data_IF_962501117950
#
_entry.id   IF_962501117950
#
_cell.length_a   1.000
_cell.length_b   1.000
_cell.length_c   1.000
_cell.angle_alpha   90.00
_cell.angle_beta   90.00
_cell.angle_gamma   90.00
#
_symmetry.space_group_name_H-M   'P 1'
#
loop_
_entity.id
_entity.type
_entity.pdbx_description
1 polymer ?
#
# COMPACT_ATOMS: atom_id res chain seq x y z
N UNK A 1 9.81 -3.86 21.03
CA UNK A 1 10.20 -4.58 19.74
C UNK A 1 10.40 -3.22 18.99
N UNK A 2 11.58 -3.70 17.95
CA UNK A 2 11.49 -3.03 16.81
C UNK A 2 10.36 -2.97 15.62
N UNK A 3 9.74 -1.55 15.57
CA UNK A 3 8.56 -1.71 13.87
C UNK A 3 8.68 -1.92 12.77
N UNK A 4 10.69 -2.31 12.53
CA UNK A 4 10.59 -3.05 11.51
C UNK A 4 10.76 -4.37 11.29
N UNK A 5 10.86 -5.30 12.79
CA UNK A 5 10.35 -6.61 12.86
C UNK A 5 9.06 -6.52 12.69
N UNK A 6 7.50 -5.95 12.69
CA UNK A 6 6.78 -6.40 13.33
C UNK A 6 6.36 -6.86 12.02
N UNK A 7 5.00 -7.95 12.35
CA UNK A 7 4.53 -8.41 10.82
C UNK A 7 3.55 -7.68 10.32
N UNK A 8 3.22 -6.57 11.11
CA UNK A 8 2.15 -5.66 11.24
C UNK A 8 2.43 -4.51 9.81
N UNK A 9 3.73 -4.28 10.29
CA UNK A 9 4.40 -3.24 9.71
C UNK A 9 4.83 -3.61 7.81
N UNK A 10 5.46 -5.76 8.17
CA UNK A 10 5.22 -5.76 6.57
C UNK A 10 4.71 -6.48 5.37
N UNK A 11 3.27 -6.45 6.11
CA UNK A 11 1.78 -6.75 5.95
C UNK A 11 1.28 -5.43 4.98
N UNK A 12 1.33 -4.21 5.97
CA UNK A 12 1.06 -3.00 5.21
C UNK A 12 1.75 -2.79 4.46
N UNK A 13 2.98 -2.63 4.30
CA UNK A 13 4.14 -2.30 2.80
C UNK A 13 3.88 -3.07 2.17
N UNK A 14 3.57 -4.62 2.01
CA UNK A 14 3.03 -5.37 0.58
C UNK A 14 1.60 -4.72 0.05
N UNK A 15 0.95 -4.63 1.36
CA UNK A 15 -0.62 -4.21 0.48
C UNK A 15 0.09 -2.48 -0.08
N UNK A 16 0.46 -1.68 0.19
CA UNK A 16 0.95 -0.61 -0.23
C UNK A 16 1.52 -0.78 -1.75
N UNK A 17 2.40 -1.45 -1.55
CA UNK A 17 3.03 -2.07 -2.80
C UNK A 17 3.04 -2.65 -4.08
N UNK A 18 1.74 -3.62 -3.71
CA UNK A 18 0.83 -4.49 -4.56
C UNK A 18 -0.37 -3.41 -5.41
N UNK A 19 -0.80 -2.43 -4.22
CA UNK A 19 -2.07 -1.84 -4.89
C UNK A 19 -0.73 -0.37 -5.72
N UNK A 20 0.13 -0.37 -5.42
CA UNK A 20 0.81 0.90 -6.42
C UNK A 20 1.41 -0.03 -7.98
N UNK A 21 2.26 -0.95 -7.80
CA UNK A 21 2.26 -2.14 -9.00
C UNK A 21 0.88 -2.50 -9.67
N UNK A 22 -0.62 -2.30 -9.09
CA UNK A 22 -1.62 -2.83 -10.12
C UNK A 22 -2.03 -1.40 -10.53
N UNK A 23 -2.32 -0.53 -9.37
CA UNK A 23 -2.36 1.12 -9.88
C UNK A 23 -1.54 1.17 -11.34
N UNK A 24 -0.27 1.55 -10.92
CA UNK A 24 0.96 2.05 -12.20
C UNK A 24 0.79 1.34 -13.30
N UNK A 25 0.58 -0.51 -13.35
CA UNK A 25 0.21 -1.14 -14.44
C UNK A 25 -0.85 -0.69 -15.10
N UNK A 26 -2.36 -0.55 -14.22
CA UNK A 26 -3.34 -0.29 -15.04
C UNK A 26 -3.40 1.25 -15.77
N UNK A 27 -2.78 2.46 -15.52
CA UNK A 27 -2.48 3.50 -15.77
C UNK A 27 -1.84 3.46 -17.45
N UNK A 28 -1.01 2.51 -17.25
CA UNK A 28 -0.36 2.46 -18.73
C UNK A 28 -0.85 1.16 -19.73
N UNK A 29 -1.77 0.63 -19.54
CA UNK A 29 -2.76 0.02 -19.95
C UNK A 29 -3.56 0.66 -21.14
N UNK A 30 -3.66 0.52 -22.43
CA UNK A 30 -4.38 1.47 -22.93
C UNK A 30 -5.42 0.57 -23.62
N UNK A 31 -6.71 1.02 -23.46
CA UNK A 31 -7.99 0.35 -23.65
C UNK A 31 -8.16 0.56 -25.34
N UNK A 32 -8.55 -0.35 -25.80
CA UNK A 32 -8.60 -0.06 -27.26
C UNK A 32 -7.19 -1.04 -28.55
N UNK A 33 -6.08 -0.92 -27.58
CA UNK A 33 -4.39 -1.85 -28.04
C UNK A 33 -4.78 -3.16 -27.43
N UNK A 34 -4.70 -4.18 -28.47
CA UNK A 34 -4.35 -5.64 -28.16
C UNK A 34 -3.17 -5.26 -27.41
N UNK A 35 -3.60 -6.51 -25.78
CA UNK A 35 -3.02 -6.90 -24.67
C UNK A 35 -1.63 -7.27 -25.32
N UNK A 36 -1.23 -7.76 -26.27
CA UNK A 36 -0.24 -8.81 -27.10
C UNK A 36 0.72 -7.91 -27.75
N UNK A 37 0.32 -6.47 -27.78
CA UNK A 37 0.82 -4.81 -29.00
C UNK A 37 1.22 -4.07 -27.74
N UNK A 38 0.78 -4.04 -26.50
CA UNK A 38 1.50 -3.26 -25.20
C UNK A 38 3.07 -3.51 -25.27
N UNK A 39 3.65 -2.68 -25.20
CA UNK A 39 5.34 -2.58 -25.03
C UNK A 39 4.96 -2.58 -22.98
N UNK A 40 5.29 -4.03 -23.04
CA UNK A 40 5.48 -4.56 -22.01
C UNK A 40 6.65 -4.46 -21.28
N UNK A 41 7.52 -4.44 -21.56
CA UNK A 41 8.98 -4.01 -21.36
C UNK A 41 9.10 -2.68 -20.60
N UNK A 42 8.13 -1.92 -21.27
CA UNK A 42 8.43 -0.35 -20.63
C UNK A 42 7.56 -0.65 -19.27
N UNK A 43 6.17 -0.79 -19.82
CA UNK A 43 5.46 -1.44 -18.32
C UNK A 43 5.66 -2.06 -17.31
N UNK A 44 6.72 -3.08 -17.28
CA UNK A 44 6.48 -3.45 -16.11
C UNK A 44 8.04 -2.19 -15.82
N UNK A 45 8.99 -1.98 -16.54
CA UNK A 45 9.94 -1.27 -15.91
C UNK A 45 9.85 0.22 -15.37
N UNK A 46 8.45 0.53 -15.58
CA UNK A 46 7.66 1.84 -14.89
C UNK A 46 6.97 1.41 -13.99
N UNK A 47 6.40 0.26 -13.70
CA UNK A 47 5.84 -0.23 -12.61
C UNK A 47 6.65 -0.51 -11.49
N UNK A 48 7.58 -1.63 -12.00
CA UNK A 48 8.88 -1.56 -10.87
C UNK A 48 9.44 -0.54 -10.42
N UNK A 49 9.74 0.43 -11.05
CA UNK A 49 10.26 1.33 -10.60
C UNK A 49 8.93 2.61 -9.61
N UNK A 50 8.09 2.21 -9.56
CA UNK A 50 6.82 2.76 -8.27
C UNK A 50 6.37 2.29 -7.74
N UNK A 51 6.49 0.53 -7.57
CA UNK A 51 6.73 -0.51 -6.58
C UNK A 51 7.83 0.04 -5.54
N UNK A 52 8.86 -0.02 -6.29
CA UNK A 52 10.02 0.16 -5.26
C UNK A 52 10.08 1.53 -4.81
N UNK A 53 9.53 2.45 -5.13
CA UNK A 53 9.16 4.16 -4.57
C UNK A 53 8.20 3.77 -3.48
N UNK A 54 7.16 2.86 -4.10
CA UNK A 54 6.25 2.61 -2.49
C UNK A 54 7.11 2.16 -1.36
N UNK A 55 7.73 1.26 -1.68
CA UNK A 55 8.01 0.30 -0.54
C UNK A 55 9.63 1.12 -0.04
N UNK A 56 10.15 2.19 -0.37
CA UNK A 56 11.03 2.92 0.29
C UNK A 56 10.25 4.02 1.07
N UNK A 57 8.93 4.81 0.48
CA UNK A 57 8.38 4.97 1.28
C UNK A 57 7.79 4.50 2.57
N UNK A 58 7.42 3.34 2.71
CA UNK A 58 6.84 2.99 3.73
C UNK A 58 8.14 2.67 4.73
N UNK A 59 9.31 2.47 3.79
CA UNK A 59 10.63 2.39 5.00
C UNK A 59 10.97 3.73 5.62
N UNK A 60 10.81 4.61 5.40
CA UNK A 60 10.71 5.77 5.19
C UNK A 60 9.68 6.31 6.87
N UNK A 61 8.58 5.98 6.37
CA UNK A 61 7.37 6.33 7.42
C UNK A 61 6.57 4.98 7.88
N UNK A 62 7.63 4.11 8.67
CA UNK A 62 7.03 2.80 9.08
C UNK A 62 5.66 2.96 10.42
N UNK A 63 5.39 4.16 10.82
CA UNK A 63 4.45 3.93 11.99
C UNK A 63 3.26 4.45 10.72
N UNK A 64 3.20 5.14 9.88
CA UNK A 64 1.76 5.23 8.58
C UNK A 64 1.61 3.81 8.01
N UNK A 65 2.61 2.96 7.88
CA UNK A 65 2.93 1.75 7.27
C UNK A 65 2.10 0.50 8.12
N UNK A 66 2.58 0.56 9.19
CA UNK A 66 1.83 -0.51 10.20
C UNK A 66 0.62 -0.43 10.26
N UNK A 67 0.47 -1.62 9.64
CA UNK A 67 -1.26 -2.02 9.76
C UNK A 67 -1.72 -1.90 12.06
N UNK A 68 -1.44 -0.84 12.19
CA UNK A 68 -2.31 -0.84 13.48
C UNK A 68 -4.15 -1.62 13.48
N UNK A 69 -4.24 -2.54 13.79
CA UNK A 69 -4.92 -3.30 14.12
C UNK A 69 -5.64 -2.24 15.40
N UNK A 70 -6.28 -0.80 14.87
CA UNK A 70 -6.77 -0.33 15.83
C UNK A 70 -7.65 -0.98 16.45
N UNK A 71 -8.01 -1.07 17.81
CA UNK A 71 -8.69 -1.71 18.77
C UNK A 71 -9.89 -1.60 18.56
N UNK A 72 -11.31 -2.31 17.95
CA UNK A 72 -12.19 -2.11 17.47
C UNK A 72 -13.26 -1.52 18.75
N UNK A 73 -12.84 -0.57 19.66
CA UNK A 73 -13.66 -0.73 20.83
C UNK A 73 -13.32 1.03 21.33
N UNK A 74 -12.31 1.63 20.85
CA UNK A 74 -12.35 3.51 21.49
C UNK A 74 -14.13 4.12 21.49
N UNK A 75 -15.12 3.21 21.32
CA UNK A 75 -16.43 3.20 21.37
C UNK A 75 -16.98 3.17 22.93
N UNK A 76 -15.98 3.91 23.65
CA UNK A 76 -15.98 4.12 25.68
C UNK A 76 -16.27 5.04 25.82
N UNK A 77 -15.92 6.39 25.43
CA UNK A 77 -15.75 7.73 25.98
C UNK A 77 -16.77 8.47 25.32
N UNK A 78 -17.93 7.96 24.47
CA UNK A 78 -19.30 8.90 24.61
C UNK A 78 -19.82 8.37 25.68
N UNK A 79 -18.96 8.68 27.28
CA UNK A 79 -19.97 8.66 28.93
C UNK A 79 -20.77 9.79 28.74
N UNK A 80 -21.73 9.83 28.15
CA UNK A 80 -23.18 10.86 27.83
C UNK A 80 -24.15 9.68 29.10
N UNK A 81 -23.00 9.74 30.27
CA UNK A 81 -24.04 9.14 31.39
C UNK A 81 -24.60 10.75 32.34
N UNK A 82 -24.50 11.52 31.56
CA UNK A 82 -25.81 12.89 32.48
C UNK A 82 -26.03 12.40 33.20
N UNK A 83 -25.69 12.56 34.86
CA UNK A 83 -26.50 12.65 36.11
C UNK A 83 -26.27 14.02 36.79
#
# INVERSE_FOLDING_TARGET
>A
MSIYTTTTFWVGAGERAIKTAAQTMLALVTVGTAVTALDWTSIAAITATATIASVLTSIADPKATATDAEPAYALRHRGGDAA
#
